data_IF_461837706468
#
_entry.id   IF_461837706468
#
_cell.length_a   1.000
_cell.length_b   1.000
_cell.length_c   1.000
_cell.angle_alpha   90.00
_cell.angle_beta   90.00
_cell.angle_gamma   90.00
#
_symmetry.space_group_name_H-M   'P 1'
#
loop_
_entity.id
_entity.type
_entity.pdbx_description
1 polymer ?
#
# COMPACT_ATOMS: atom_id res chain seq x y z
N UNK A 1 38.40 -44.70 -36.49
CA UNK A 1 38.27 -43.26 -35.19
C UNK A 1 37.76 -41.90 -35.77
N UNK A 2 37.82 -41.75 -36.92
CA UNK A 2 36.66 -40.31 -36.59
C UNK A 2 35.37 -40.63 -36.74
N UNK A 3 34.47 -42.12 -37.17
CA UNK A 3 32.80 -42.40 -36.98
C UNK A 3 32.92 -42.60 -35.12
N UNK A 4 33.72 -42.98 -34.60
CA UNK A 4 33.65 -43.35 -32.92
C UNK A 4 33.58 -42.15 -32.52
N UNK A 5 34.14 -40.99 -32.75
CA UNK A 5 34.45 -39.76 -31.96
C UNK A 5 33.03 -39.07 -32.69
N UNK A 6 32.54 -39.05 -33.72
CA UNK A 6 31.76 -38.41 -33.81
C UNK A 6 30.16 -39.03 -33.04
N UNK A 7 29.83 -40.00 -33.05
CA UNK A 7 29.34 -41.01 -31.82
C UNK A 7 29.23 -40.35 -30.34
N UNK A 8 29.99 -40.77 -30.24
CA UNK A 8 30.67 -40.32 -29.03
C UNK A 8 29.85 -38.48 -28.34
N UNK A 9 30.85 -37.36 -29.37
CA UNK A 9 30.27 -36.36 -29.13
C UNK A 9 28.57 -35.96 -29.01
N UNK A 10 27.87 -36.93 -29.73
CA UNK A 10 27.01 -36.98 -30.07
C UNK A 10 25.53 -37.48 -28.82
N UNK A 11 26.28 -38.22 -28.27
CA UNK A 11 26.05 -39.18 -26.78
C UNK A 11 26.11 -38.48 -25.36
N UNK A 12 27.29 -37.35 -25.73
CA UNK A 12 27.54 -36.46 -24.23
C UNK A 12 26.09 -35.02 -24.52
N UNK A 13 25.94 -34.68 -25.81
CA UNK A 13 25.02 -33.71 -25.80
C UNK A 13 23.80 -33.98 -25.40
N UNK A 14 23.01 -35.20 -25.54
CA UNK A 14 22.06 -35.87 -24.65
C UNK A 14 21.97 -36.26 -23.39
N UNK A 15 23.20 -35.74 -22.11
CA UNK A 15 23.28 -35.91 -21.53
C UNK A 15 23.07 -35.13 -20.13
N UNK A 16 22.53 -33.78 -20.50
CA UNK A 16 22.41 -32.74 -19.63
C UNK A 16 20.63 -32.83 -19.34
N UNK A 17 20.56 -33.53 -18.54
CA UNK A 17 18.90 -33.26 -18.26
C UNK A 17 19.02 -32.14 -17.46
N UNK A 18 17.82 -31.20 -17.50
CA UNK A 18 17.87 -29.60 -17.22
C UNK A 18 17.47 -29.81 -16.01
N UNK A 19 18.18 -29.83 -15.03
CA UNK A 19 17.99 -29.72 -13.32
C UNK A 19 16.81 -28.12 -13.48
N UNK A 20 15.46 -28.17 -13.69
CA UNK A 20 14.52 -26.96 -13.75
C UNK A 20 14.27 -27.15 -12.14
N UNK A 21 14.18 -28.19 -11.50
CA UNK A 21 13.71 -27.99 -10.15
C UNK A 21 14.91 -27.51 -8.96
N UNK A 22 15.86 -27.59 -9.26
CA UNK A 22 17.23 -27.22 -8.47
C UNK A 22 17.41 -25.74 -8.41
N UNK A 23 16.87 -24.70 -9.42
CA UNK A 23 16.41 -23.44 -8.96
C UNK A 23 15.21 -23.12 -8.71
N UNK A 24 13.98 -23.60 -7.94
CA UNK A 24 12.97 -23.66 -7.92
C UNK A 24 13.33 -23.52 -6.64
N UNK A 25 14.26 -23.25 -5.82
CA UNK A 25 14.43 -22.92 -4.09
C UNK A 25 13.37 -21.99 -3.53
N UNK A 26 12.10 -22.40 -3.07
CA UNK A 26 11.59 -21.08 -2.26
C UNK A 26 11.99 -20.75 -0.77
N UNK A 27 12.62 -19.96 -0.66
CA UNK A 27 13.38 -19.65 0.52
C UNK A 27 12.36 -20.29 1.61
N UNK A 28 12.82 -20.45 3.45
CA UNK A 28 12.36 -21.08 4.21
C UNK A 28 11.80 -19.96 4.71
N UNK A 29 10.53 -19.68 5.26
CA UNK A 29 9.47 -18.61 5.39
C UNK A 29 8.88 -17.76 4.46
N UNK A 30 9.13 -17.66 2.99
CA UNK A 30 8.57 -17.04 1.96
C UNK A 30 6.99 -18.16 1.20
N UNK A 31 6.07 -17.13 1.30
CA UNK A 31 4.84 -17.57 0.73
C UNK A 31 5.35 -17.29 -1.05
N UNK A 32 4.70 -18.53 -1.83
CA UNK A 32 4.96 -18.71 -3.03
C UNK A 32 4.08 -17.33 -3.51
N UNK A 33 4.28 -16.62 -4.90
CA UNK A 33 3.07 -15.43 -5.51
C UNK A 33 1.77 -16.26 -5.67
N UNK A 34 1.90 -17.27 -5.88
CA UNK A 34 0.31 -17.92 -6.34
C UNK A 34 -0.11 -18.32 -5.23
N UNK A 35 0.55 -18.43 -4.16
CA UNK A 35 -0.12 -19.30 -2.82
C UNK A 35 -0.48 -17.58 -1.77
N UNK A 36 -0.44 -16.65 -2.53
CA UNK A 36 -0.31 -15.41 -1.46
C UNK A 36 -1.89 -14.62 -1.62
N UNK A 37 -2.84 -15.32 -2.84
CA UNK A 37 -3.80 -14.54 -2.82
C UNK A 37 -4.57 -15.62 -2.99
N UNK A 38 -4.44 -16.81 -2.76
CA UNK A 38 -5.55 -18.47 -3.04
C UNK A 38 -5.33 -18.98 -2.01
N UNK A 39 -4.98 -18.96 -1.00
CA UNK A 39 -4.82 -19.60 0.57
C UNK A 39 -5.34 -18.72 2.04
N UNK A 40 -5.68 -19.43 2.76
CA UNK A 40 -6.03 -18.75 4.03
C UNK A 40 -5.07 -17.98 4.75
N UNK A 41 -3.44 -18.79 4.47
CA UNK A 41 -2.52 -18.31 5.17
C UNK A 41 -1.60 -17.14 4.40
N UNK A 42 -1.97 -17.34 3.04
CA UNK A 42 -1.37 -16.08 2.03
C UNK A 42 -2.05 -15.17 2.42
N UNK A 43 -3.67 -15.23 2.38
CA UNK A 43 -4.55 -13.92 2.55
C UNK A 43 -4.25 -12.93 4.15
N UNK A 44 -4.16 -14.31 5.04
CA UNK A 44 -4.08 -13.42 6.18
C UNK A 44 -2.08 -12.70 6.15
N UNK A 45 -1.46 -13.19 5.77
CA UNK A 45 -0.22 -12.71 5.42
C UNK A 45 -0.48 -11.11 4.65
N UNK A 46 -1.03 -10.99 4.06
CA UNK A 46 -1.32 -9.71 2.80
C UNK A 46 -2.22 -8.31 3.50
N UNK A 47 -3.26 -9.18 4.34
CA UNK A 47 -3.73 -8.31 5.33
C UNK A 47 -2.79 -7.76 6.61
N UNK A 48 -2.28 -9.04 7.24
CA UNK A 48 -0.99 -8.17 8.31
C UNK A 48 -0.10 -7.37 7.49
N UNK A 49 0.47 -7.74 5.88
CA UNK A 49 1.58 -6.75 5.03
C UNK A 49 0.62 -5.17 5.03
N UNK A 50 -0.49 -5.21 4.79
CA UNK A 50 -1.00 -3.77 5.05
C UNK A 50 -1.25 -2.95 6.55
N UNK A 51 -1.60 -4.03 7.47
CA UNK A 51 -0.99 -3.09 8.97
C UNK A 51 0.07 -3.07 8.58
N UNK A 52 1.41 -3.99 8.59
CA UNK A 52 2.43 -3.42 8.89
C UNK A 52 2.86 -2.16 7.95
N UNK A 53 2.49 -2.23 6.87
CA UNK A 53 2.62 -0.75 6.12
C UNK A 53 2.41 0.17 6.44
N UNK A 54 1.17 0.35 7.17
CA UNK A 54 0.48 1.51 8.42
C UNK A 54 1.38 1.26 9.58
N UNK A 55 1.86 1.01 10.27
CA UNK A 55 3.11 1.04 11.38
C UNK A 55 4.02 1.87 10.90
N UNK A 56 4.69 2.56 9.66
CA UNK A 56 5.74 2.69 9.27
C UNK A 56 5.89 3.87 10.12
N UNK A 57 7.16 4.41 10.17
CA UNK A 57 7.23 5.83 10.45
C UNK A 57 6.73 7.06 9.58
N UNK A 58 6.41 6.85 8.56
CA UNK A 58 6.08 7.73 7.55
C UNK A 58 4.60 7.94 7.86
N UNK A 59 3.87 7.28 8.57
CA UNK A 59 2.51 6.98 8.90
C UNK A 59 2.33 6.71 10.52
N UNK A 60 1.69 5.65 10.90
CA UNK A 60 1.07 5.65 12.22
C UNK A 60 2.50 5.30 13.25
N UNK A 61 3.33 4.97 12.66
CA UNK A 61 4.27 4.74 13.68
C UNK A 61 5.24 6.00 14.25
N UNK A 62 5.16 6.73 13.33
CA UNK A 62 5.44 8.46 14.13
C UNK A 62 4.70 9.67 13.51
N UNK A 63 4.96 9.76 12.42
CA UNK A 63 4.53 10.96 11.38
C UNK A 63 2.66 11.30 11.51
N UNK A 64 2.20 10.55 11.75
CA UNK A 64 0.65 10.80 12.07
C UNK A 64 -0.06 10.49 13.33
N UNK A 65 0.99 10.34 14.19
CA UNK A 65 0.26 9.84 15.57
C UNK A 65 1.06 10.95 16.35
N UNK A 66 2.42 10.87 16.79
CA UNK A 66 3.31 11.85 17.47
C UNK A 66 3.55 12.99 17.02
N UNK A 67 4.24 12.94 15.26
CA UNK A 67 5.28 13.80 14.62
C UNK A 67 4.70 14.81 14.32
N UNK A 68 4.29 15.08 12.78
CA UNK A 68 4.16 15.74 12.18
C UNK A 68 2.74 16.81 12.59
N UNK A 69 1.72 15.60 12.45
CA UNK A 69 0.38 15.73 13.10
C UNK A 69 0.35 16.91 14.57
N UNK A 70 0.88 16.58 15.70
CA UNK A 70 1.03 17.28 16.73
C UNK A 70 1.75 18.00 16.78
N UNK A 71 2.87 18.33 15.60
CA UNK A 71 3.85 19.44 15.46
C UNK A 71 2.91 20.80 14.52
N UNK A 72 1.95 20.10 13.90
CA UNK A 72 1.29 21.53 13.31
C UNK A 72 0.19 22.19 13.79
N UNK A 73 -0.55 20.43 14.94
CA UNK A 73 -1.25 21.14 16.08
C UNK A 73 -0.75 22.21 17.19
N UNK A 74 0.60 22.15 16.65
CA UNK A 74 1.50 23.24 18.18
C UNK A 74 1.72 22.30 19.08
N UNK A 75 1.43 21.33 19.09
CA UNK A 75 1.56 20.56 20.91
C UNK A 75 2.89 20.75 21.11
N UNK A 76 3.87 20.81 20.31
CA UNK A 76 5.16 20.64 20.44
C UNK A 76 6.06 22.62 20.11
N UNK A 77 6.84 23.06 21.19
CA UNK A 77 7.50 23.97 20.96
C UNK A 77 9.09 23.67 20.55
N UNK A 78 9.01 23.57 19.49
CA UNK A 78 10.53 23.90 18.70
C UNK A 78 11.74 24.81 18.49
N UNK A 79 11.19 25.88 18.69
CA UNK A 79 11.39 27.21 19.01
C UNK A 79 13.18 28.02 19.19
N UNK A 80 13.13 26.44 20.10
CA UNK A 80 14.94 26.40 20.99
C UNK A 80 15.82 25.51 20.20
N UNK A 81 15.19 24.75 19.27
CA UNK A 81 15.54 23.56 18.57
C UNK A 81 15.83 24.01 17.09
N UNK A 82 16.14 24.60 16.47
CA UNK A 82 16.30 25.12 14.91
C UNK A 82 16.40 23.92 13.92
N UNK A 83 17.34 23.04 14.31
CA UNK A 83 18.20 21.75 13.51
C UNK A 83 17.27 20.66 13.82
N UNK A 84 15.91 20.81 14.45
CA UNK A 84 14.88 19.27 14.25
C UNK A 84 14.36 19.41 12.88
N UNK A 85 13.92 17.98 12.74
CA UNK A 85 13.75 17.68 10.98
C UNK A 85 11.91 18.71 11.30
N UNK A 86 11.48 18.67 12.09
CA UNK A 86 9.89 19.53 12.24
C UNK A 86 10.48 20.99 12.57
N UNK A 87 11.59 21.42 12.31
CA UNK A 87 11.54 23.06 12.87
C UNK A 87 10.33 23.64 11.95
N UNK A 88 10.82 23.82 10.80
CA UNK A 88 10.24 24.46 9.38
C UNK A 88 8.46 24.19 9.31
N UNK A 89 8.51 22.62 9.88
CA UNK A 89 6.96 22.50 9.78
C UNK A 89 6.25 22.96 10.92
N UNK A 90 6.61 23.59 12.32
CA UNK A 90 6.08 24.29 12.95
C UNK A 90 5.52 26.11 12.58
N UNK A 91 6.55 26.20 11.66
CA UNK A 91 6.66 27.69 11.29
C UNK A 91 5.87 27.84 9.61
N UNK A 92 5.14 26.47 9.69
CA UNK A 92 4.32 26.46 8.38
C UNK A 92 4.49 26.27 7.51
N UNK A 93 6.00 26.61 7.06
CA UNK A 93 7.33 26.68 5.88
C UNK A 93 6.94 25.09 5.05
N UNK A 94 5.54 25.40 4.54
CA UNK A 94 5.00 24.47 3.14
C UNK A 94 6.45 24.30 1.83
N UNK A 95 7.31 25.39 2.40
CA UNK A 95 8.36 25.10 0.87
C UNK A 95 9.16 24.55 1.39
N UNK A 96 9.74 23.93 2.43
CA UNK A 96 10.79 23.88 2.70
C UNK A 96 11.33 22.39 2.28
N UNK A 97 12.12 21.53 2.10
CA UNK A 97 11.97 20.27 1.38
C UNK A 97 12.16 19.28 2.12
N UNK A 98 12.53 19.65 3.44
CA UNK A 98 11.87 18.46 4.71
C UNK A 98 10.60 18.26 4.67
N UNK A 99 9.89 19.48 5.08
CA UNK A 99 8.83 19.78 5.09
C UNK A 99 7.87 18.98 3.56
N UNK A 100 8.13 19.16 2.59
CA UNK A 100 7.74 18.17 1.59
C UNK A 100 7.82 17.16 1.48
N UNK A 101 8.96 16.80 1.64
CA UNK A 101 9.62 15.33 1.52
C UNK A 101 9.42 14.32 2.32
N UNK A 102 8.96 14.72 3.90
CA UNK A 102 7.96 14.28 5.32
C UNK A 102 5.90 14.51 4.50
N UNK A 103 5.51 15.21 3.76
CA UNK A 103 4.37 15.28 3.05
C UNK A 103 3.88 13.82 1.96
N UNK A 104 5.43 14.09 1.18
CA UNK A 104 5.03 13.25 -0.16
C UNK A 104 5.53 11.51 0.40
N UNK A 105 5.79 11.58 2.08
CA UNK A 105 6.07 9.94 2.45
C UNK A 105 4.77 9.65 2.55
N UNK A 106 3.88 10.63 3.36
CA UNK A 106 2.37 10.43 3.84
C UNK A 106 2.07 9.61 2.62
N UNK A 107 1.53 10.52 1.29
CA UNK A 107 1.33 10.43 0.46
C UNK A 107 1.66 9.22 -0.10
N UNK A 108 2.74 8.98 -0.42
CA UNK A 108 3.17 7.80 -1.07
C UNK A 108 2.94 6.28 -0.54
N UNK A 109 2.94 6.30 1.03
CA UNK A 109 3.08 4.93 1.53
C UNK A 109 0.99 4.96 1.68
N UNK A 110 0.53 5.75 1.76
CA UNK A 110 -1.21 5.97 1.95
C UNK A 110 -0.98 5.19 0.57
N UNK A 111 -1.32 5.25 -0.51
CA UNK A 111 -1.75 4.61 -1.70
C UNK A 111 -1.06 3.59 -1.79
N UNK A 112 0.39 3.34 -1.22
CA UNK A 112 1.06 1.81 -0.98
C UNK A 112 0.02 1.17 -0.60
N UNK A 113 -0.51 1.66 0.74
CA UNK A 113 -1.83 0.81 1.84
C UNK A 113 -3.22 0.31 0.62
N UNK A 114 -2.84 1.74 0.09
CA UNK A 114 -4.45 1.63 -0.62
C UNK A 114 -4.05 0.49 -2.39
N UNK A 115 -3.13 0.48 -2.73
CA UNK A 115 -2.48 -0.83 -3.58
C UNK A 115 -2.91 -2.19 -3.08
N UNK A 116 -1.99 -2.22 -2.20
CA UNK A 116 -2.19 -3.48 -1.49
C UNK A 116 -3.41 -4.07 -1.07
N UNK A 117 -4.52 -3.30 -0.25
CA UNK A 117 -6.16 -3.37 -0.12
C UNK A 117 -6.94 -4.23 -1.98
N UNK A 118 -6.40 -2.89 -2.97
CA UNK A 118 -7.07 -3.05 -4.14
C UNK A 118 -6.80 -4.52 -4.36
N UNK A 119 -5.44 -4.78 -4.29
CA UNK A 119 -4.43 -6.16 -4.99
C UNK A 119 -5.43 -7.50 -4.30
N UNK A 120 -5.05 -7.20 -2.92
CA UNK A 120 -6.16 -8.32 -1.97
C UNK A 120 -7.59 -8.35 -2.88
N UNK A 121 -8.72 -7.34 -3.26
CA UNK A 121 -9.90 -7.88 -3.83
C UNK A 121 -9.44 -7.99 -5.07
N UNK A 122 -8.56 -7.83 -5.96
CA UNK A 122 -8.94 -7.92 -6.95
C UNK A 122 -8.35 -9.63 -7.01
N UNK A 123 -7.17 -9.50 -6.82
CA UNK A 123 -6.41 -11.40 -6.93
C UNK A 123 -7.25 -12.64 -5.93
N UNK A 124 -7.86 -12.10 -4.58
CA UNK A 124 -8.66 -12.76 -3.84
C UNK A 124 -9.95 -13.48 -4.06
N UNK A 125 -10.49 -12.52 -5.21
CA UNK A 125 -11.64 -12.56 -5.16
C UNK A 125 -12.14 -13.88 -5.61
N UNK A 126 -11.10 -14.37 -6.85
CA UNK A 126 -11.49 -15.74 -8.05
C UNK A 126 -11.38 -17.41 -6.71
N UNK A 127 -11.01 -16.89 -5.58
CA UNK A 127 -10.68 -18.05 -4.35
C UNK A 127 -10.93 -18.27 -3.35
N UNK A 128 -12.39 -17.26 -3.24
CA UNK A 128 -13.07 -16.63 -2.07
C UNK A 128 -13.35 -17.90 -0.94
N UNK A 129 -14.02 -18.89 -2.19
CA UNK A 129 -14.20 -20.51 -1.33
C UNK A 129 -13.30 -21.29 -0.74
N UNK A 130 -11.63 -20.79 -1.04
CA UNK A 130 -10.71 -21.77 -0.86
C UNK A 130 -10.36 -21.12 0.62
N UNK A 131 -10.87 -19.69 1.21
CA UNK A 131 -9.62 -18.85 1.65
C UNK A 131 -11.22 -19.02 3.13
N UNK A 132 -10.48 -19.83 3.81
CA UNK A 132 -11.54 -19.22 5.83
C UNK A 132 -11.41 -17.99 6.18
N UNK A 133 -12.80 -17.41 6.21
CA UNK A 133 -13.12 -16.26 7.00
C UNK A 133 -12.97 -15.31 5.83
N UNK A 134 -12.94 -15.45 4.56
CA UNK A 134 -12.75 -14.69 3.68
C UNK A 134 -13.99 -13.37 3.40
N UNK A 135 -14.87 -13.44 3.98
CA UNK A 135 -15.54 -11.98 4.01
C UNK A 135 -15.30 -11.13 5.47
N UNK A 136 -14.56 -11.43 6.09
CA UNK A 136 -13.96 -10.99 8.05
C UNK A 136 -13.05 -10.33 6.88
N UNK A 137 -12.17 -11.29 6.52
CA UNK A 137 -11.10 -10.68 5.67
C UNK A 137 -11.36 -9.45 4.62
N UNK A 138 -12.03 -9.56 4.12
CA UNK A 138 -12.47 -8.30 2.71
C UNK A 138 -12.96 -7.35 3.71
N UNK A 139 -13.88 -7.62 4.61
CA UNK A 139 -14.43 -6.46 5.26
C UNK A 139 -13.44 -5.79 6.02
N UNK A 140 -12.27 -6.22 6.62
CA UNK A 140 -10.82 -5.42 6.89
C UNK A 140 -10.35 -4.45 5.86
N UNK A 141 -10.20 -5.29 4.79
CA UNK A 141 -9.42 -4.85 3.96
C UNK A 141 -10.43 -3.44 3.13
N UNK A 142 -11.41 -3.46 3.09
CA UNK A 142 -12.17 -2.26 2.73
C UNK A 142 -12.33 -1.09 3.66
N UNK A 143 -12.36 -1.54 5.26
CA UNK A 143 -11.76 -0.67 6.28
C UNK A 143 -10.96 0.44 6.28
N UNK A 144 -9.69 -0.56 6.17
CA UNK A 144 -8.44 -0.16 5.67
C UNK A 144 -8.47 1.02 4.70
N UNK A 145 -8.69 0.07 3.25
CA UNK A 145 -8.74 1.38 2.03
C UNK A 145 -9.97 2.84 2.50
N UNK A 146 -11.27 2.53 3.14
CA UNK A 146 -11.63 3.71 3.70
C UNK A 146 -10.62 4.67 4.27
N UNK A 147 -10.38 4.20 5.17
CA UNK A 147 -9.39 4.72 6.69
C UNK A 147 -8.18 5.56 5.77
N UNK A 148 -7.30 5.01 4.95
CA UNK A 148 -6.04 5.39 4.30
C UNK A 148 -6.73 6.38 3.03
N UNK A 149 -7.73 6.27 2.45
CA UNK A 149 -7.84 7.37 1.74
C UNK A 149 -8.61 8.27 2.49
N UNK A 150 -9.36 8.03 3.72
CA UNK A 150 -9.78 9.79 4.72
C UNK A 150 -8.39 10.23 5.38
N UNK A 151 -7.14 9.92 5.65
CA UNK A 151 -6.17 9.99 6.13
C UNK A 151 -5.62 11.07 4.81
N UNK A 152 -5.77 10.63 3.74
CA UNK A 152 -5.77 11.45 2.61
C UNK A 152 -6.50 12.54 2.44
N UNK A 153 -7.55 12.06 2.44
CA UNK A 153 -8.85 13.39 2.40
C UNK A 153 -8.35 14.57 3.35
N UNK A 154 -8.02 14.49 4.84
CA UNK A 154 -7.93 15.13 5.40
C UNK A 154 -6.86 16.09 5.43
N UNK A 155 -5.61 15.17 4.80
CA UNK A 155 -4.21 16.32 4.77
C UNK A 155 -4.30 16.87 4.01
N UNK A 156 -4.71 16.34 2.81
CA UNK A 156 -4.26 16.81 1.34
C UNK A 156 -5.34 17.47 0.47
N UNK A 157 -6.51 17.31 1.11
CA UNK A 157 -8.46 17.66 0.65
C UNK A 157 -8.09 18.98 1.18
N UNK A 158 -9.31 19.88 0.40
CA UNK A 158 -9.59 21.36 0.91
C UNK A 158 -10.08 21.54 2.00
N UNK A 159 -10.24 22.19 2.24
CA UNK A 159 -10.59 23.03 3.60
C UNK A 159 -12.23 23.50 3.59
N UNK A 160 -12.70 22.21 4.29
CA UNK A 160 -14.42 22.40 4.58
C UNK A 160 -15.46 23.18 5.30
N UNK A 161 -15.52 24.86 4.45
CA UNK A 161 -16.26 25.76 5.25
C UNK A 161 -17.70 25.03 5.25
N UNK A 162 -18.21 25.01 3.93
CA UNK A 162 -19.28 24.90 3.39
C UNK A 162 -20.08 23.59 2.40
N UNK A 163 -20.84 23.18 2.26
CA UNK A 163 -21.12 22.07 1.38
C UNK A 163 -20.76 22.67 -0.32
N UNK A 164 -20.58 24.03 -0.65
CA UNK A 164 -19.98 24.71 -1.77
C UNK A 164 -18.41 23.48 -2.09
N UNK A 165 -17.89 23.55 -0.99
CA UNK A 165 -16.24 23.40 -0.66
C UNK A 165 -16.13 22.06 -0.73
N UNK A 166 -17.05 20.76 -0.59
CA UNK A 166 -17.25 19.32 -1.20
C UNK A 166 -17.02 19.54 -3.09
N UNK A 167 -17.23 20.26 -3.71
CA UNK A 167 -17.03 20.19 -4.96
C UNK A 167 -15.48 20.29 -5.55
N UNK A 168 -14.63 20.53 -4.74
CA UNK A 168 -13.27 21.23 -5.01
C UNK A 168 -12.86 19.68 -5.07
N UNK A 169 -11.64 19.75 -5.93
CA UNK A 169 -11.23 18.70 -6.25
C UNK A 169 -9.88 18.55 -4.76
N UNK A 170 -10.15 17.13 -4.38
CA UNK A 170 -9.49 16.41 -3.32
C UNK A 170 -8.36 15.61 -3.60
N UNK A 171 -8.76 14.44 -3.71
CA UNK A 171 -7.56 13.44 -3.72
C UNK A 171 -8.18 11.82 -4.64
N UNK A 172 -7.68 11.11 -5.67
CA UNK A 172 -7.83 10.07 -6.34
C UNK A 172 -8.11 8.81 -5.22
N UNK A 173 -9.82 8.79 -5.39
CA UNK A 173 -9.96 7.75 -4.48
C UNK A 173 -9.89 6.60 -4.93
N UNK A 174 -9.02 5.59 -4.89
CA UNK A 174 -8.61 4.70 -5.77
C UNK A 174 -8.52 3.04 -5.84
N UNK A 175 -10.28 2.49 -6.54
CA UNK A 175 -11.02 1.06 -5.78
C UNK A 175 -10.50 0.33 -7.00
N UNK A 176 -9.82 0.16 -8.47
CA UNK A 176 -8.93 -0.68 -8.93
C UNK A 176 -7.61 -0.75 -8.83
N UNK A 177 -7.49 -2.03 -9.09
CA UNK A 177 -5.90 -2.79 -9.14
C UNK A 177 -5.12 -2.49 -10.38
N UNK A 178 -4.94 -1.29 -11.25
CA UNK A 178 -4.77 -1.05 -12.01
C UNK A 178 -3.42 -0.31 -12.08
N UNK A 179 -2.73 -0.13 -13.45
CA UNK A 179 -1.71 1.15 -13.47
C UNK A 179 -2.23 2.48 -14.25
N UNK A 180 -3.35 2.89 -14.24
CA UNK A 180 -3.92 3.28 -14.75
C UNK A 180 -4.22 4.84 -14.29
N UNK A 181 -3.33 6.10 -14.78
CA UNK A 181 -3.56 6.76 -14.27
C UNK A 181 -5.15 7.57 -14.27
N UNK A 182 -5.35 8.29 -12.63
CA UNK A 182 -6.92 8.67 -12.53
C UNK A 182 -6.68 10.16 -12.38
N UNK A 183 -7.69 10.80 -12.04
CA UNK A 183 -7.65 12.43 -11.56
C UNK A 183 -8.38 12.95 -10.41
N UNK A 184 -7.98 13.14 -9.89
CA UNK A 184 -8.54 14.02 -8.75
C UNK A 184 -9.85 13.96 -8.37
N UNK A 185 -10.96 12.94 -7.49
CA UNK A 185 -12.24 13.17 -7.27
C UNK A 185 -12.72 14.52 -6.42
N UNK A 186 -13.49 14.75 -6.61
CA UNK A 186 -14.17 15.64 -5.68
C UNK A 186 -14.18 15.32 -3.95
N UNK A 187 -14.54 16.11 -3.29
CA UNK A 187 -14.32 15.87 -1.33
C UNK A 187 -16.03 14.97 -1.62
N UNK A 188 -17.14 15.57 -2.21
CA UNK A 188 -18.13 14.79 -1.93
C UNK A 188 -18.32 13.38 -2.39
N UNK A 189 -17.50 13.20 -3.81
CA UNK A 189 -17.55 11.88 -4.29
C UNK A 189 -15.98 10.92 -3.45
N UNK A 190 -14.98 11.71 -2.56
CA UNK A 190 -14.29 10.68 -2.05
C UNK A 190 -15.20 10.28 -0.42
N UNK A 191 -15.81 11.20 0.00
CA UNK A 191 -17.10 10.60 1.52
C UNK A 191 -17.63 9.80 0.61
N UNK A 192 -18.67 9.79 0.02
CA UNK A 192 -19.65 8.89 -0.99
C UNK A 192 -18.38 7.39 -1.21
N UNK A 193 -17.60 7.31 -1.84
CA UNK A 193 -16.80 6.29 -1.55
C UNK A 193 -16.57 5.40 -0.62
N UNK A 194 -15.89 6.36 0.39
CA UNK A 194 -15.51 5.57 1.44
C UNK A 194 -16.34 5.41 2.39
N UNK A 195 -18.20 5.75 1.99
CA UNK A 195 -18.86 5.37 2.87
C UNK A 195 -19.38 4.25 2.41
N UNK A 196 -19.20 3.98 1.08
CA UNK A 196 -19.38 2.83 0.36
C UNK A 196 -18.78 1.86 0.92
N UNK A 197 -17.19 1.81 1.06
CA UNK A 197 -16.48 1.13 1.16
C UNK A 197 -16.87 0.68 2.77
N UNK A 198 -17.04 1.46 3.66
CA UNK A 198 -17.43 1.13 4.88
C UNK A 198 -18.49 0.29 4.99
N UNK A 199 -19.44 0.05 4.38
CA UNK A 199 -20.73 -0.32 4.28
C UNK A 199 -20.80 -1.74 3.64
N UNK A 200 -19.28 -1.90 2.68
CA UNK A 200 -19.00 -3.54 2.38
C UNK A 200 -17.97 -4.29 3.58
N UNK A 201 -17.31 -2.84 4.81
CA UNK A 201 -17.11 -3.60 5.81
C UNK A 201 -17.29 -4.04 6.93
N UNK A 202 -18.97 -4.16 7.14
CA UNK A 202 -19.95 -4.55 7.62
C UNK A 202 -20.86 -5.70 7.38
#
# INVERSE_FOLDING_TARGET
MKKLFSILSVACLTLFPSCNDWLNVTPQGQIEAEDLYTTTKGCNSVVGGIYYTLTSSALYGQTLSYGLMDVLAQYWDLSTIPDHNYYNATQYDYTDQNVIGTFNNVWSNMYQAITQCNAFIYYSEPYKENIANYDLLLGEVYGLRALAHMELFEIFGPVIHTTADLQKPAIAYRTNYNNVSQGFDTGEVVLQKAADDLNRAL
#
